data_IF_963463011550
#
_entry.id   IF_963463011550
#
_cell.length_a   1.000
_cell.length_b   1.000
_cell.length_c   1.000
_cell.angle_alpha   90.00
_cell.angle_beta   90.00
_cell.angle_gamma   90.00
#
_symmetry.space_group_name_H-M   'P 1'
#
loop_
_entity.id
_entity.type
_entity.pdbx_description
1 polymer ?
#
# COMPACT_ATOMS: atom_id res chain seq x y z
N UNK A 1 23.42 -27.60 -27.04
CA UNK A 1 24.20 -26.89 -26.38
C UNK A 1 23.82 -25.46 -26.37
N UNK A 2 23.68 -24.96 -25.02
CA UNK A 2 23.58 -23.39 -25.00
C UNK A 2 24.90 -22.63 -25.41
N UNK A 3 24.49 -21.57 -26.57
CA UNK A 3 26.22 -21.16 -26.18
C UNK A 3 26.39 -20.12 -25.46
N UNK A 4 27.52 -19.82 -25.13
CA UNK A 4 27.84 -18.91 -23.63
C UNK A 4 29.42 -18.42 -24.36
N UNK A 5 29.51 -17.10 -23.37
CA UNK A 5 30.77 -15.69 -23.43
C UNK A 5 31.40 -16.36 -22.23
N UNK A 6 32.86 -16.41 -22.26
CA UNK A 6 33.72 -16.38 -21.23
C UNK A 6 33.78 -15.02 -20.86
N UNK A 7 33.06 -14.75 -19.88
CA UNK A 7 33.45 -13.44 -18.78
C UNK A 7 34.38 -13.86 -17.74
N UNK A 8 34.95 -12.49 -17.14
CA UNK A 8 36.15 -12.47 -15.69
C UNK A 8 35.93 -11.58 -14.88
N UNK A 9 36.22 -11.39 -13.33
CA UNK A 9 35.98 -10.75 -12.84
C UNK A 9 37.23 -10.79 -11.71
N UNK A 10 37.17 -10.19 -10.65
CA UNK A 10 38.09 -10.50 -9.76
C UNK A 10 38.46 -11.75 -8.64
N UNK A 11 37.29 -12.71 -9.12
CA UNK A 11 37.36 -14.22 -8.31
C UNK A 11 37.33 -14.67 -9.63
N UNK A 12 38.08 -14.77 -11.12
CA UNK A 12 38.31 -15.49 -11.70
C UNK A 12 36.86 -15.48 -12.89
N UNK A 13 37.40 -16.41 -14.14
CA UNK A 13 36.49 -16.64 -15.51
C UNK A 13 34.85 -17.53 -14.72
N UNK A 14 33.95 -17.04 -15.36
CA UNK A 14 32.98 -17.93 -15.90
C UNK A 14 31.66 -18.20 -17.20
N UNK A 15 31.33 -18.93 -17.28
CA UNK A 15 30.60 -19.32 -18.63
C UNK A 15 29.25 -18.62 -18.62
N UNK A 16 28.87 -17.59 -18.90
CA UNK A 16 27.68 -16.88 -18.89
C UNK A 16 26.60 -16.68 -20.28
N UNK A 17 25.36 -17.22 -20.40
CA UNK A 17 24.70 -17.35 -21.16
C UNK A 17 24.47 -16.69 -22.22
N UNK A 18 25.03 -16.87 -23.57
CA UNK A 18 25.21 -15.79 -24.82
C UNK A 18 23.61 -15.03 -25.11
N UNK A 19 22.76 -15.32 -24.65
CA UNK A 19 21.74 -14.63 -25.09
C UNK A 19 20.97 -13.70 -23.68
N UNK A 20 21.70 -14.25 -22.39
CA UNK A 20 21.87 -13.19 -21.31
C UNK A 20 22.45 -11.91 -21.45
N UNK A 21 21.25 -10.78 -21.51
CA UNK A 21 21.89 -9.23 -21.39
C UNK A 21 22.70 -9.14 -19.88
N UNK A 22 22.23 -9.88 -19.19
CA UNK A 22 23.52 -10.20 -17.68
C UNK A 22 24.63 -10.44 -18.21
N UNK A 23 25.61 -9.75 -17.13
CA UNK A 23 27.12 -10.89 -16.81
C UNK A 23 27.32 -11.82 -15.42
N UNK A 24 28.73 -11.88 -15.40
CA UNK A 24 29.69 -12.48 -14.54
C UNK A 24 28.83 -12.39 -12.91
N UNK A 25 29.16 -11.01 -12.73
CA UNK A 25 28.33 -10.96 -11.02
C UNK A 25 26.57 -11.09 -10.68
N UNK A 26 26.01 -10.90 -11.95
CA UNK A 26 24.62 -11.32 -12.01
C UNK A 26 24.47 -13.15 -11.84
N UNK A 27 25.40 -13.75 -12.59
CA UNK A 27 25.62 -15.50 -12.70
C UNK A 27 25.62 -15.74 -10.93
N UNK A 28 27.08 -14.74 -10.39
CA UNK A 28 27.33 -15.31 -9.06
C UNK A 28 27.00 -15.18 -8.10
N UNK A 29 25.44 -13.91 -7.83
CA UNK A 29 24.56 -13.58 -7.65
C UNK A 29 23.39 -14.57 -7.70
N UNK A 30 23.12 -15.10 -8.58
CA UNK A 30 22.13 -16.23 -9.25
C UNK A 30 22.23 -17.85 -8.35
N UNK A 31 24.16 -18.00 -8.32
CA UNK A 31 24.77 -19.13 -7.50
C UNK A 31 24.40 -19.22 -6.05
N UNK A 32 24.94 -17.43 -5.45
CA UNK A 32 24.95 -17.71 -3.75
C UNK A 32 23.64 -17.42 -3.34
N UNK A 33 22.52 -17.12 -4.18
CA UNK A 33 21.63 -16.61 -3.04
C UNK A 33 20.03 -17.45 -4.06
N UNK A 34 19.72 -18.34 -3.43
CA UNK A 34 18.31 -19.62 -3.42
C UNK A 34 17.69 -19.59 -2.45
N UNK A 35 17.05 -18.21 -2.20
CA UNK A 35 16.67 -18.09 -0.73
C UNK A 35 15.09 -18.33 -0.92
N UNK A 36 14.55 -17.19 -1.46
CA UNK A 36 12.99 -16.96 -1.25
C UNK A 36 12.23 -17.71 -2.83
N UNK A 37 12.60 -17.73 -3.82
CA UNK A 37 12.79 -18.15 -5.08
C UNK A 37 11.92 -17.18 -5.99
N UNK A 38 12.01 -16.26 -5.08
CA UNK A 38 11.12 -14.55 -6.22
C UNK A 38 12.45 -13.89 -6.59
N UNK A 39 12.59 -13.18 -7.45
CA UNK A 39 13.58 -12.38 -8.54
C UNK A 39 13.60 -11.02 -8.36
N UNK A 40 14.36 -10.58 -8.73
CA UNK A 40 14.16 -8.93 -9.31
C UNK A 40 12.95 -8.46 -10.64
N UNK A 41 12.82 -9.86 -11.43
CA UNK A 41 11.97 -9.40 -12.42
C UNK A 41 10.52 -9.45 -11.96
N UNK A 42 9.74 -9.64 -10.77
CA UNK A 42 8.91 -8.94 -10.40
C UNK A 42 8.64 -7.63 -9.87
N UNK A 43 9.71 -7.14 -9.76
CA UNK A 43 9.42 -5.79 -9.52
C UNK A 43 9.86 -4.51 -10.53
N UNK A 44 9.24 -4.62 -11.67
CA UNK A 44 9.33 -3.97 -12.59
C UNK A 44 9.95 -2.49 -12.63
N UNK A 45 9.45 -2.08 -11.64
CA UNK A 45 9.39 -0.37 -11.44
C UNK A 45 11.03 -0.07 -10.68
N UNK A 46 11.22 -1.52 -9.98
CA UNK A 46 12.43 -0.88 -9.26
C UNK A 46 13.75 -1.33 -10.57
N UNK A 47 13.41 -1.58 -11.75
CA UNK A 47 14.27 -2.30 -12.69
C UNK A 47 14.31 -1.12 -13.70
N UNK A 48 12.60 -0.17 -13.77
CA UNK A 48 13.00 0.92 -14.59
C UNK A 48 13.58 1.84 -13.52
N UNK A 49 13.17 2.16 -11.91
CA UNK A 49 14.00 3.20 -11.89
C UNK A 49 15.47 2.76 -11.49
N UNK A 50 15.80 1.98 -11.29
CA UNK A 50 17.37 1.92 -11.80
C UNK A 50 18.12 2.58 -13.19
N UNK A 51 17.45 2.27 -14.50
CA UNK A 51 17.16 2.82 -15.66
C UNK A 51 17.44 4.18 -15.54
N UNK A 52 16.61 4.72 -14.84
CA UNK A 52 16.41 6.34 -14.50
C UNK A 52 17.47 6.70 -14.15
N UNK A 53 18.02 6.20 -12.88
CA UNK A 53 18.98 6.58 -12.48
C UNK A 53 20.78 6.63 -12.86
N UNK A 54 20.62 5.26 -13.63
CA UNK A 54 21.74 5.24 -14.67
C UNK A 54 21.70 5.67 -15.33
N UNK A 55 20.61 6.39 -16.39
CA UNK A 55 20.55 7.61 -17.07
C UNK A 55 20.74 9.27 -16.77
N UNK A 56 20.41 8.96 -15.47
CA UNK A 56 20.81 10.59 -15.16
C UNK A 56 22.31 10.79 -14.67
N UNK A 57 22.99 9.47 -14.33
CA UNK A 57 24.00 9.67 -13.92
C UNK A 57 25.40 9.79 -15.20
N UNK A 58 24.88 9.06 -16.16
CA UNK A 58 25.29 8.85 -17.85
C UNK A 58 25.40 10.33 -18.08
N UNK A 59 23.87 10.81 -17.86
CA UNK A 59 23.95 12.31 -18.71
C UNK A 59 24.83 13.64 -17.53
N UNK A 60 24.88 12.86 -16.47
CA UNK A 60 25.55 14.18 -15.42
C UNK A 60 27.41 13.75 -15.75
N UNK A 61 27.62 12.47 -15.75
CA UNK A 61 29.12 12.30 -16.43
C UNK A 61 29.45 12.84 -17.45
N UNK A 62 28.40 13.34 -19.22
CA UNK A 62 28.72 13.38 -19.97
C UNK A 62 28.71 15.20 -19.67
N UNK A 63 27.91 15.87 -19.48
CA UNK A 63 28.18 17.34 -18.73
C UNK A 63 29.32 17.27 -18.27
N UNK A 64 29.75 17.07 -17.98
CA UNK A 64 30.59 17.23 -17.18
C UNK A 64 32.17 16.66 -17.18
N UNK A 65 31.72 16.29 -18.42
CA UNK A 65 33.36 15.54 -18.87
C UNK A 65 33.78 14.53 -18.40
N UNK A 66 33.71 13.75 -17.86
CA UNK A 66 34.22 12.41 -17.06
C UNK A 66 33.59 11.03 -18.01
N UNK A 67 32.59 11.31 -18.88
CA UNK A 67 32.89 10.36 -20.13
C UNK A 67 32.68 10.78 -21.53
N UNK A 68 33.19 9.76 -22.57
CA UNK A 68 33.04 10.38 -23.51
C UNK A 68 31.61 10.36 -24.49
N UNK A 69 31.38 11.64 -25.16
CA UNK A 69 29.61 11.80 -25.50
C UNK A 69 29.15 10.04 -25.96
N UNK A 70 30.01 9.41 -27.07
CA UNK A 70 29.63 8.43 -27.28
C UNK A 70 29.07 7.37 -26.36
N UNK A 71 29.82 6.73 -25.59
CA UNK A 71 29.75 6.03 -24.42
C UNK A 71 28.17 6.09 -23.82
N UNK A 72 28.53 8.02 -22.96
CA UNK A 72 27.42 8.08 -22.52
C UNK A 72 26.20 8.10 -23.11
N UNK A 73 26.05 8.53 -24.83
CA UNK A 73 24.92 8.44 -25.38
C UNK A 73 24.25 6.98 -25.56
N UNK A 74 25.22 6.28 -25.96
CA UNK A 74 24.66 4.69 -26.00
C UNK A 74 24.31 4.13 -24.83
N UNK A 75 24.33 4.33 -23.44
CA UNK A 75 24.46 4.03 -22.01
C UNK A 75 23.11 5.08 -21.89
N UNK A 76 22.82 6.03 -22.36
CA UNK A 76 21.70 6.83 -22.53
C UNK A 76 20.12 6.43 -23.04
N UNK A 77 20.81 5.52 -24.57
CA UNK A 77 19.46 4.85 -25.04
C UNK A 77 19.14 3.72 -24.71
N UNK A 78 20.25 3.02 -24.32
CA UNK A 78 19.68 1.55 -22.99
C UNK A 78 18.78 1.53 -22.61
N UNK A 79 18.68 2.50 -21.40
CA UNK A 79 18.37 2.74 -20.18
C UNK A 79 16.99 3.23 -20.92
N UNK A 80 16.65 4.09 -22.39
CA UNK A 80 15.74 4.27 -22.51
C UNK A 80 14.47 3.31 -23.41
N UNK A 81 15.43 2.11 -23.92
CA UNK A 81 14.93 1.07 -24.16
C UNK A 81 13.96 0.41 -23.02
N UNK A 82 14.74 0.34 -21.88
CA UNK A 82 14.39 -0.58 -20.57
C UNK A 82 13.42 0.77 -20.04
N UNK A 83 13.54 1.80 -19.97
CA UNK A 83 12.01 2.51 -19.66
C UNK A 83 11.05 2.70 -20.40
N UNK A 84 10.84 3.40 -21.49
CA UNK A 84 9.90 3.30 -22.54
C UNK A 84 9.24 2.15 -22.86
N UNK A 85 10.70 0.87 -23.44
CA UNK A 85 9.78 0.12 -24.15
C UNK A 85 9.41 -1.53 -23.05
N UNK A 86 10.48 -1.36 -22.01
CA UNK A 86 10.52 -2.34 -21.04
C UNK A 86 11.18 -3.59 -21.42
N UNK A 87 12.25 -3.01 -22.53
CA UNK A 87 13.03 -4.36 -22.94
C UNK A 87 13.78 -4.80 -21.51
N UNK A 88 14.03 -6.10 -21.48
CA UNK A 88 15.17 -6.26 -20.53
C UNK A 88 14.98 -6.79 -19.05
N UNK A 89 13.24 -7.20 -19.12
CA UNK A 89 12.73 -6.11 -17.55
C UNK A 89 12.74 -8.07 -17.22
N UNK A 90 12.95 -9.24 -17.93
CA UNK A 90 12.90 -10.57 -17.42
C UNK A 90 14.48 -10.65 -17.58
N UNK A 91 15.54 -9.61 -17.29
CA UNK A 91 16.95 -10.18 -17.39
C UNK A 91 17.32 -9.78 -16.06
N UNK A 92 16.78 -9.80 -15.43
CA UNK A 92 17.25 -9.28 -13.75
C UNK A 92 16.58 -10.37 -12.65
N UNK A 93 17.63 -11.99 -12.71
CA UNK A 93 17.12 -12.88 -12.04
C UNK A 93 17.74 -13.10 -10.70
N UNK A 94 18.17 -12.15 -10.27
CA UNK A 94 18.43 -12.20 -8.97
C UNK A 94 17.72 -12.35 -7.70
N UNK A 95 17.62 -12.78 -6.44
CA UNK A 95 17.05 -13.21 -5.92
C UNK A 95 16.42 -11.74 -4.82
N UNK A 96 15.32 -11.72 -4.11
CA UNK A 96 14.96 -10.52 -3.80
C UNK A 96 15.66 -10.40 -2.61
N UNK A 97 15.68 -11.86 -1.20
CA UNK A 97 17.02 -11.74 -0.70
C UNK A 97 18.43 -11.89 -0.99
N UNK A 98 19.50 -10.82 -0.16
CA UNK A 98 20.37 -11.34 -0.72
C UNK A 98 21.52 -10.25 0.39
N UNK A 99 22.45 -10.50 0.03
CA UNK A 99 23.45 -9.80 0.98
C UNK A 99 24.16 -8.74 0.33
N UNK A 100 25.10 -7.96 0.85
CA UNK A 100 26.02 -6.92 0.11
C UNK A 100 25.00 -5.49 -0.45
N UNK A 101 23.78 -4.94 0.75
CA UNK A 101 23.65 -3.63 0.64
C UNK A 101 22.40 -3.53 -1.07
N UNK A 102 22.25 -4.64 -1.67
CA UNK A 102 21.66 -4.48 -2.95
C UNK A 102 22.84 -4.56 -4.66
N UNK A 103 24.25 -4.96 -4.06
CA UNK A 103 25.20 -4.49 -4.88
C UNK A 103 24.68 -6.03 -6.20
N UNK A 104 24.43 -6.78 -5.87
CA UNK A 104 23.77 -7.56 -6.86
C UNK A 104 22.73 -7.40 -7.54
N UNK A 105 21.78 -6.34 -7.28
CA UNK A 105 21.25 -5.76 -8.68
C UNK A 105 21.37 -4.41 -8.92
N UNK A 106 22.02 -3.47 -8.34
CA UNK A 106 22.83 -2.63 -8.99
C UNK A 106 23.93 -3.68 -9.84
N UNK A 107 25.08 -4.17 -9.77
CA UNK A 107 25.67 -4.87 -10.81
C UNK A 107 24.89 -5.63 -11.95
N UNK A 108 23.44 -6.05 -11.59
CA UNK A 108 23.05 -6.95 -12.88
C UNK A 108 22.29 -5.76 -13.60
N UNK A 109 21.90 -4.21 -12.87
CA UNK A 109 21.48 -3.43 -14.09
C UNK A 109 22.56 -2.66 -14.31
N UNK A 110 24.03 -2.68 -14.23
CA UNK A 110 25.21 -1.90 -14.77
C UNK A 110 25.72 -3.08 -15.67
N UNK A 111 25.45 -4.62 -16.24
CA UNK A 111 25.58 -5.41 -16.76
C UNK A 111 24.67 -5.76 -18.25
N UNK A 112 23.52 -5.07 -17.49
CA UNK A 112 22.14 -5.14 -18.41
C UNK A 112 22.66 -4.09 -19.40
N UNK A 113 22.23 -2.90 -18.83
CA UNK A 113 22.58 -1.87 -19.32
C UNK A 113 23.59 -1.53 -20.24
N UNK A 114 25.42 -2.33 -19.83
CA UNK A 114 26.55 -2.12 -20.79
C UNK A 114 25.92 -3.33 -22.17
N UNK A 115 25.38 -4.27 -21.93
CA UNK A 115 25.26 -5.18 -22.98
C UNK A 115 24.30 -4.81 -23.81
N UNK A 116 23.11 -3.84 -23.19
CA UNK A 116 22.39 -3.18 -24.22
C UNK A 116 22.89 -2.24 -25.41
N UNK A 117 23.56 -1.32 -24.42
CA UNK A 117 24.55 -0.27 -24.88
C UNK A 117 25.26 -0.69 -25.95
N UNK A 118 26.39 -2.29 -25.61
CA UNK A 118 27.11 -2.44 -26.87
C UNK A 118 26.46 -3.05 -27.77
N UNK A 119 25.38 -3.98 -28.35
CA UNK A 119 24.16 -3.89 -29.38
C UNK A 119 23.90 -2.42 -29.88
N UNK A 120 23.35 -1.49 -29.38
CA UNK A 120 22.99 -0.49 -30.25
C UNK A 120 24.14 0.11 -30.34
N UNK A 121 25.58 0.14 -30.42
CA UNK A 121 26.81 0.20 -30.33
C UNK A 121 27.20 -0.72 -31.85
N UNK A 122 26.32 -2.03 -32.26
CA UNK A 122 26.93 -2.99 -33.45
C UNK A 122 27.77 -3.91 -32.86
N UNK A 123 27.88 -3.90 -31.28
CA UNK A 123 28.69 -4.65 -30.80
C UNK A 123 28.52 -5.96 -29.93
N UNK A 124 29.52 -6.95 -29.94
CA UNK A 124 28.55 -8.23 -29.42
C UNK A 124 28.78 -7.78 -27.59
N UNK A 125 27.80 -8.74 -27.33
CA UNK A 125 27.62 -8.85 -25.34
C UNK A 125 28.97 -9.29 -25.26
N UNK A 126 29.28 -8.63 -23.69
CA UNK A 126 30.55 -8.57 -22.88
C UNK A 126 32.06 -7.90 -23.63
N UNK A 127 31.60 -7.21 -24.68
CA UNK A 127 32.78 -6.54 -25.28
C UNK A 127 33.31 -5.27 -24.29
N UNK A 128 33.30 -5.85 -22.80
CA UNK A 128 33.52 -4.74 -21.78
C UNK A 128 34.82 -3.82 -22.02
N UNK A 129 35.95 -3.93 -22.99
CA UNK A 129 36.60 -2.97 -23.56
C UNK A 129 35.99 -1.68 -23.39
N UNK A 130 34.90 -2.01 -24.60
CA UNK A 130 34.04 -0.76 -24.94
C UNK A 130 32.91 -0.22 -24.26
N UNK A 131 32.21 -0.68 -23.77
CA UNK A 131 31.52 -0.46 -22.52
C UNK A 131 31.58 -1.41 -21.83
N UNK A 132 31.75 -0.94 -20.31
CA UNK A 132 31.82 -1.27 -19.07
C UNK A 132 31.04 -1.23 -18.56
N UNK A 133 30.68 -2.23 -17.25
CA UNK A 133 29.82 -2.30 -16.69
C UNK A 133 30.17 -1.04 -15.52
N UNK A 134 31.14 -1.68 -14.70
CA UNK A 134 31.76 -0.42 -13.67
C UNK A 134 32.28 0.75 -13.99
N UNK A 135 33.55 0.96 -15.42
CA UNK A 135 34.18 1.89 -15.37
C UNK A 135 32.82 3.20 -15.85
N UNK A 136 31.63 2.62 -16.74
CA UNK A 136 31.09 3.68 -17.61
C UNK A 136 29.59 4.02 -17.09
N UNK A 137 29.19 2.30 -16.94
CA UNK A 137 27.68 2.54 -16.50
C UNK A 137 27.73 2.93 -15.00
N UNK A 138 28.67 2.40 -14.00
CA UNK A 138 28.23 2.75 -12.98
C UNK A 138 29.18 4.35 -12.55
N UNK A 139 30.12 4.68 -13.46
CA UNK A 139 30.59 6.13 -13.09
C UNK A 139 30.23 7.02 -12.03
N UNK A 140 30.87 7.39 -11.68
CA UNK A 140 30.93 8.52 -10.11
C UNK A 140 29.81 7.49 -9.29
N UNK A 141 29.37 6.62 -9.23
CA UNK A 141 28.53 5.79 -8.23
C UNK A 141 28.89 5.05 -7.41
N UNK A 142 28.51 4.27 -6.30
CA UNK A 142 28.63 3.11 -5.62
C UNK A 142 27.30 2.55 -5.47
N UNK A 143 26.85 1.34 -5.24
CA UNK A 143 25.75 0.47 -4.97
C UNK A 143 24.66 2.04 -3.63
N UNK A 144 25.83 1.57 -2.66
CA UNK A 144 25.40 2.67 -1.64
C UNK A 144 24.40 3.80 -1.97
N UNK A 145 24.72 4.61 -2.53
CA UNK A 145 24.06 5.72 -3.77
C UNK A 145 23.02 5.53 -4.46
N UNK A 146 23.50 4.14 -5.65
CA UNK A 146 22.24 4.55 -6.78
C UNK A 146 20.96 3.53 -6.57
N UNK A 147 21.51 2.52 -5.47
CA UNK A 147 20.20 0.91 -5.08
C UNK A 147 19.22 2.22 -4.18
N UNK A 148 19.70 2.76 -3.25
CA UNK A 148 18.25 3.28 -2.10
C UNK A 148 17.97 4.62 -3.14
N UNK A 149 18.20 5.51 -3.95
CA UNK A 149 17.67 6.33 -4.87
C UNK A 149 16.70 5.73 -5.91
N UNK A 150 17.36 4.79 -6.60
CA UNK A 150 16.01 3.49 -7.40
C UNK A 150 15.07 3.03 -6.45
N UNK A 151 15.56 2.41 -5.64
CA UNK A 151 14.38 2.23 -4.65
C UNK A 151 13.59 2.89 -4.17
N UNK A 152 13.83 4.21 -3.93
CA UNK A 152 12.53 5.34 -3.50
C UNK A 152 12.40 5.79 -4.32
N UNK A 153 12.64 5.98 -5.34
CA UNK A 153 11.91 6.15 -6.89
C UNK A 153 10.58 5.63 -6.77
N UNK A 154 11.21 3.77 -6.84
CA UNK A 154 9.80 2.83 -7.30
C UNK A 154 9.10 2.57 -5.83
N UNK A 155 9.50 2.96 -4.45
CA UNK A 155 8.86 2.82 -3.62
C UNK A 155 7.53 4.11 -3.55
N UNK A 156 7.69 5.19 -3.90
CA UNK A 156 7.18 6.53 -3.91
C UNK A 156 6.19 6.24 -5.39
N UNK A 157 6.27 5.79 -6.75
CA UNK A 157 5.68 5.20 -7.27
C UNK A 157 4.38 4.26 -6.77
N UNK A 158 5.06 3.25 -6.06
CA UNK A 158 4.01 1.75 -5.50
C UNK A 158 2.93 2.69 -4.52
N UNK A 159 3.87 3.62 -3.94
CA UNK A 159 2.49 4.40 -2.61
C UNK A 159 1.71 5.25 -3.45
N UNK A 160 2.23 5.82 -4.68
CA UNK A 160 1.27 6.63 -5.20
C UNK A 160 -0.44 5.82 -6.04
N UNK A 161 0.45 4.57 -6.41
CA UNK A 161 -0.74 3.23 -6.73
C UNK A 161 -1.73 2.79 -6.14
N UNK A 162 -1.04 2.81 -4.49
CA UNK A 162 -2.03 2.44 -3.25
C UNK A 162 -3.02 3.33 -2.05
N UNK A 163 -2.50 4.77 -2.65
CA UNK A 163 -3.44 5.69 -2.70
C UNK A 163 -4.67 5.82 -3.49
N UNK A 164 -4.44 5.89 -4.89
CA UNK A 164 -5.78 5.45 -6.08
C UNK A 164 -6.18 4.32 -5.41
N UNK A 165 -5.83 2.98 -5.18
CA UNK A 165 -6.35 1.81 -5.23
C UNK A 165 -7.67 2.43 -3.53
N UNK A 166 -7.05 2.68 -2.65
CA UNK A 166 -8.03 3.30 -1.26
C UNK A 166 -8.46 4.05 -1.98
N UNK A 167 -8.26 5.12 -2.26
CA UNK A 167 -9.51 6.60 -2.87
C UNK A 167 -10.62 5.35 -3.75
N UNK A 168 -10.51 5.16 -5.07
CA UNK A 168 -11.48 4.08 -5.61
C UNK A 168 -12.11 2.90 -4.67
N UNK A 169 -11.60 2.42 -3.62
CA UNK A 169 -12.51 1.87 -2.59
C UNK A 169 -13.28 2.56 -2.00
N UNK A 170 -12.96 3.82 -1.12
CA UNK A 170 -13.54 4.60 -0.71
C UNK A 170 -14.52 5.49 -1.36
N UNK A 171 -14.58 5.78 -2.99
CA UNK A 171 -15.32 5.96 -3.76
C UNK A 171 -17.04 4.65 -3.56
N UNK A 172 -16.37 3.42 -3.99
CA UNK A 172 -17.27 2.39 -3.97
C UNK A 172 -18.30 2.57 -2.40
N UNK A 173 -17.55 2.34 -0.91
CA UNK A 173 -18.07 2.81 -0.18
C UNK A 173 -19.10 4.24 0.31
N UNK A 174 -18.72 5.24 -0.40
CA UNK A 174 -19.88 6.44 -0.58
C UNK A 174 -20.83 6.13 -1.27
N UNK A 175 -21.03 5.18 -2.61
CA UNK A 175 -21.87 4.71 -3.53
C UNK A 175 -22.96 4.23 -2.80
N UNK A 176 -22.68 3.22 -1.90
CA UNK A 176 -23.09 2.32 -0.65
C UNK A 176 -23.25 3.36 0.27
N UNK A 177 -23.11 3.86 0.93
CA UNK A 177 -23.51 5.44 1.42
C UNK A 177 -25.04 6.06 1.23
N UNK A 178 -24.63 6.59 -0.06
CA UNK A 178 -25.78 7.00 -0.86
C UNK A 178 -26.90 6.25 -1.43
N UNK A 179 -26.40 4.76 -1.45
CA UNK A 179 -27.78 4.25 -1.46
C UNK A 179 -28.52 3.28 -0.54
N UNK A 180 -27.82 3.23 0.69
CA UNK A 180 -28.67 2.84 1.82
C UNK A 180 -28.62 4.04 2.78
N UNK A 181 -28.91 5.13 2.36
CA UNK A 181 -29.00 6.84 3.22
C UNK A 181 -30.24 6.59 4.30
N UNK A 182 -31.32 6.13 3.22
CA UNK A 182 -32.60 5.72 3.88
C UNK A 182 -33.23 4.93 4.89
N UNK A 183 -31.83 4.26 4.80
CA UNK A 183 -32.25 2.78 5.61
C UNK A 183 -31.87 3.11 6.95
N UNK A 184 -32.97 2.75 8.01
CA UNK A 184 -32.46 2.54 9.49
C UNK A 184 -32.37 1.37 9.96
N UNK A 185 -30.91 1.69 10.52
CA UNK A 185 -30.18 0.06 11.84
C UNK A 185 -30.25 0.69 13.26
N UNK A 186 -30.20 -0.27 13.86
CA UNK A 186 -29.37 0.15 14.88
C UNK A 186 -27.88 0.04 15.85
N UNK A 187 -27.49 0.97 16.02
CA UNK A 187 -25.81 1.48 16.21
C UNK A 187 -25.80 1.02 17.41
N UNK A 188 -24.60 0.32 17.48
CA UNK A 188 -23.81 -0.34 18.72
C UNK A 188 -23.00 0.22 19.32
N UNK A 189 -22.38 -0.32 20.59
CA UNK A 189 -21.50 0.01 21.43
C UNK A 189 -21.03 -1.32 22.23
N UNK A 190 -19.91 -1.71 22.31
CA UNK A 190 -19.55 -3.39 23.07
C UNK A 190 -20.43 -4.24 22.37
N UNK A 191 -20.91 -4.14 21.24
CA UNK A 191 -21.75 -5.18 20.41
C UNK A 191 -22.77 -5.15 21.09
N UNK A 192 -23.15 -3.97 22.00
CA UNK A 192 -25.35 -4.11 22.78
C UNK A 192 -25.78 -2.87 21.58
N UNK A 193 -27.31 -2.53 21.99
CA UNK A 193 -28.01 -1.98 20.97
C UNK A 193 -27.56 -0.27 21.76
N UNK A 194 -27.42 0.25 21.41
CA UNK A 194 -26.99 2.05 21.83
C UNK A 194 -27.92 3.02 20.97
N UNK A 195 -28.01 3.62 19.65
CA UNK A 195 -29.29 4.34 19.27
C UNK A 195 -29.40 4.15 18.08
N UNK A 196 -30.69 4.31 17.41
CA UNK A 196 -30.73 4.39 15.87
C UNK A 196 -29.69 5.20 14.81
N UNK A 197 -29.86 4.72 13.97
CA UNK A 197 -29.04 5.29 12.74
C UNK A 197 -29.03 5.04 11.16
N UNK A 198 -28.41 5.71 10.31
CA UNK A 198 -28.23 5.43 9.11
C UNK A 198 -27.65 4.16 8.59
N UNK A 199 -27.78 3.24 8.06
CA UNK A 199 -26.68 1.70 7.50
C UNK A 199 -25.88 2.60 6.73
N UNK A 200 -26.19 4.02 5.74
CA UNK A 200 -25.49 4.62 4.79
C UNK A 200 -24.63 5.63 5.00
N UNK A 201 -25.01 5.93 6.71
CA UNK A 201 -23.65 6.59 7.67
C UNK A 201 -22.50 5.68 8.18
N UNK A 202 -22.82 4.46 8.60
CA UNK A 202 -21.64 3.51 8.70
C UNK A 202 -20.82 3.47 7.34
N UNK A 203 -21.55 3.24 5.87
CA UNK A 203 -20.89 3.08 4.72
C UNK A 203 -20.36 4.28 4.42
N UNK A 204 -20.83 5.39 4.82
CA UNK A 204 -19.59 7.11 4.60
C UNK A 204 -18.98 6.67 5.46
N UNK A 205 -19.42 6.48 6.68
CA UNK A 205 -17.83 6.24 7.67
C UNK A 205 -16.67 5.58 7.34
N UNK A 206 -16.59 4.55 6.74
CA UNK A 206 -15.82 3.66 6.13
C UNK A 206 -15.06 4.32 5.04
N UNK A 207 -15.42 4.94 4.01
CA UNK A 207 -15.34 5.75 3.15
C UNK A 207 -14.22 6.99 3.91
N UNK A 208 -14.85 7.91 4.83
CA UNK A 208 -13.84 8.64 5.13
C UNK A 208 -12.74 7.90 6.25
N UNK A 209 -13.25 7.18 6.57
CA UNK A 209 -11.71 6.42 7.67
C UNK A 209 -10.52 5.64 6.17
N UNK A 210 -10.83 5.41 5.18
CA UNK A 210 -9.79 4.75 4.27
C UNK A 210 -8.98 6.62 3.54
N UNK A 211 -10.08 7.60 3.37
CA UNK A 211 -9.82 8.52 2.78
C UNK A 211 -8.61 9.49 3.50
N UNK A 212 -8.54 9.64 4.99
CA UNK A 212 -7.80 10.05 6.34
C UNK A 212 -6.55 9.44 5.64
N UNK A 213 -6.40 8.10 5.46
CA UNK A 213 -4.62 7.46 5.19
C UNK A 213 -4.23 8.38 3.51
N UNK A 214 -4.78 9.04 2.42
CA UNK A 214 -4.39 9.82 1.61
C UNK A 214 -3.59 10.59 1.96
N UNK A 215 -3.67 11.94 2.81
CA UNK A 215 -2.48 12.77 3.06
C UNK A 215 -1.17 12.19 4.33
N UNK A 216 -1.61 11.73 4.74
CA UNK A 216 -0.44 10.33 5.49
C UNK A 216 0.31 9.87 4.53
N UNK A 217 0.31 9.13 3.34
CA UNK A 217 0.60 8.80 2.28
C UNK A 217 1.20 9.56 1.16
N UNK A 218 1.09 10.97 1.44
CA UNK A 218 1.59 11.96 0.57
C UNK A 218 3.02 12.22 1.57
N UNK A 219 2.44 12.66 2.31
CA UNK A 219 3.60 13.37 3.87
C UNK A 219 4.67 12.53 4.05
N UNK A 220 4.67 11.07 4.17
CA UNK A 220 5.71 10.20 4.08
C UNK A 220 6.24 10.16 2.68
N UNK A 221 5.48 9.98 1.81
CA UNK A 221 5.84 9.78 0.06
C UNK A 221 7.22 10.67 -0.34
N UNK A 222 6.76 12.23 0.44
CA UNK A 222 7.82 13.18 0.20
C UNK A 222 9.38 12.87 0.85
N UNK A 223 9.06 12.39 1.78
CA UNK A 223 10.63 11.46 2.50
C UNK A 223 11.30 10.82 1.60
N UNK A 224 10.51 10.25 0.94
CA UNK A 224 11.09 9.11 -0.35
C UNK A 224 12.31 10.26 -1.53
N UNK A 225 11.73 11.34 -1.69
CA UNK A 225 12.16 12.14 -2.16
C UNK A 225 13.44 12.84 -2.58
N UNK A 226 14.17 12.58 -0.96
CA UNK A 226 15.37 13.39 -0.57
C UNK A 226 16.36 11.61 -0.92
N UNK A 227 17.09 12.06 -1.55
CA UNK A 227 18.16 11.31 -2.16
C UNK A 227 19.78 11.15 -1.69
N UNK A 228 20.58 10.30 -1.70
CA UNK A 228 21.86 10.53 -1.20
C UNK A 228 22.76 9.95 -2.96
N UNK A 229 22.23 10.64 -4.29
CA UNK A 229 22.69 9.92 -5.41
C UNK A 229 23.97 11.29 -5.09
N UNK A 230 25.21 10.68 -5.36
CA UNK A 230 26.44 11.43 -5.32
C UNK A 230 27.37 11.42 -4.03
N UNK A 231 26.63 10.96 -3.21
CA UNK A 231 27.36 9.97 -2.17
C UNK A 231 28.49 9.06 -2.44
N UNK A 232 28.18 7.94 -3.09
CA UNK A 232 29.47 6.95 -3.55
C UNK A 232 29.53 6.12 -2.03
N UNK A 233 30.33 6.07 -1.64
CA UNK A 233 30.36 4.69 -0.53
C UNK A 233 29.95 5.28 0.65
N UNK A 234 30.36 6.04 1.23
CA UNK A 234 29.70 6.66 2.67
C UNK A 234 28.98 8.05 2.57
N UNK A 235 29.06 8.72 1.96
CA UNK A 235 28.75 10.44 1.77
C UNK A 235 29.41 11.14 1.44
N UNK A 236 30.55 10.76 1.01
CA UNK A 236 31.84 11.62 1.23
C UNK A 236 32.09 12.22 -0.67
N UNK A 237 31.29 11.77 -1.49
CA UNK A 237 31.70 11.88 -2.86
C UNK A 237 32.65 11.15 -3.45
N UNK A 238 33.41 10.11 -2.86
CA UNK A 238 34.65 9.82 -3.51
C UNK A 238 34.06 9.79 -5.34
N UNK A 239 35.15 10.16 -6.13
CA UNK A 239 35.54 9.56 -7.50
C UNK A 239 34.24 10.21 -8.05
N UNK A 240 33.79 11.41 -7.81
CA UNK A 240 33.03 12.34 -8.37
C UNK A 240 33.56 13.66 -8.75
N UNK A 241 32.81 13.99 -9.66
CA UNK A 241 33.37 15.51 -10.29
C UNK A 241 32.73 16.49 -9.67
N UNK A 242 33.14 17.63 -9.69
CA UNK A 242 32.56 19.03 -9.14
C UNK A 242 31.57 18.89 -9.71
N UNK A 243 30.65 19.66 -8.62
CA UNK A 243 28.87 19.67 -8.78
C UNK A 243 28.33 18.43 -9.38
N UNK A 244 29.15 16.95 -9.30
CA UNK A 244 27.84 16.34 -9.83
C UNK A 244 26.67 16.05 -8.69
N UNK A 245 26.66 16.21 -7.87
CA UNK A 245 25.43 16.26 -6.73
C UNK A 245 24.54 16.51 -7.51
N UNK A 246 24.84 18.04 -7.74
CA UNK A 246 23.79 18.91 -7.93
C UNK A 246 23.16 18.33 -9.60
N UNK A 247 24.17 18.55 -10.55
CA UNK A 247 23.53 17.85 -12.14
C UNK A 247 22.94 16.78 -11.57
N UNK A 248 23.25 15.77 -11.11
CA UNK A 248 22.31 14.52 -11.27
C UNK A 248 21.28 13.87 -11.03
N UNK A 249 21.29 14.88 -9.51
CA UNK A 249 19.75 15.51 -8.99
C UNK A 249 19.04 15.87 -10.10
N UNK A 250 19.35 17.19 -10.75
CA UNK A 250 18.51 18.13 -11.97
C UNK A 250 18.51 16.60 -12.85
N UNK A 251 19.05 15.85 -13.47
CA UNK A 251 18.72 15.23 -14.27
C UNK A 251 17.61 14.28 -13.93
N UNK A 252 18.18 13.56 -12.87
CA UNK A 252 16.73 12.83 -12.09
C UNK A 252 15.44 13.04 -12.07
N UNK A 253 15.58 14.16 -11.82
CA UNK A 253 14.52 15.36 -11.54
C UNK A 253 13.49 15.62 -12.54
N UNK A 254 14.18 15.48 -13.84
CA UNK A 254 13.32 15.71 -15.62
C UNK A 254 13.18 14.38 -15.63
N UNK A 255 13.84 12.93 -15.68
CA UNK A 255 13.47 11.89 -16.26
C UNK A 255 12.14 11.19 -15.40
N UNK A 256 12.37 11.83 -14.28
CA UNK A 256 11.64 10.77 -13.30
C UNK A 256 9.76 11.71 -13.07
N UNK A 257 9.83 12.93 -13.69
CA UNK A 257 8.77 14.09 -13.03
C UNK A 257 8.61 14.13 -11.83
N UNK A 258 9.59 13.32 -10.72
CA UNK A 258 9.32 13.97 -9.33
C UNK A 258 9.94 14.98 -8.89
N UNK A 259 9.82 15.66 -7.90
CA UNK A 259 10.41 16.96 -6.89
C UNK A 259 11.59 15.88 -6.21
N UNK A 260 12.71 15.30 -6.61
CA UNK A 260 13.70 14.43 -5.98
C UNK A 260 14.58 15.64 -5.67
N UNK A 261 15.37 16.05 -4.86
CA UNK A 261 15.95 17.02 -3.81
C UNK A 261 16.88 15.68 -3.46
N UNK A 262 18.58 16.51 -3.24
CA UNK A 262 19.26 15.61 -3.07
C UNK A 262 19.72 16.52 -1.28
N UNK A 263 20.46 14.75 -0.34
CA UNK A 263 20.29 15.03 0.90
C UNK A 263 21.33 16.69 1.21
N UNK A 264 20.92 16.98 2.26
CA UNK A 264 22.07 17.97 2.91
C UNK A 264 23.23 17.89 3.64
N UNK A 265 22.97 16.22 4.08
CA UNK A 265 23.82 15.51 4.64
C UNK A 265 24.25 13.93 4.10
N UNK A 266 25.19 13.80 3.17
CA UNK A 266 24.88 13.01 2.49
C UNK A 266 25.92 11.56 3.02
N UNK A 267 26.41 12.35 4.41
CA UNK A 267 26.75 10.57 5.49
C UNK A 267 25.37 10.05 6.23
N UNK A 268 24.74 11.10 6.85
CA UNK A 268 23.52 10.33 7.23
C UNK A 268 22.34 10.11 6.13
N UNK A 269 22.37 10.45 4.98
CA UNK A 269 21.29 9.95 4.15
C UNK A 269 22.20 8.34 3.77
N UNK A 270 23.13 8.20 3.60
CA UNK A 270 23.84 6.64 3.25
C UNK A 270 23.08 5.65 4.01
N UNK A 271 23.08 6.22 5.73
CA UNK A 271 22.62 4.97 6.66
C UNK A 271 21.46 5.15 7.10
N UNK A 272 20.87 6.10 7.08
CA UNK A 272 19.13 6.33 7.55
C UNK A 272 18.40 5.73 6.56
N UNK A 273 17.40 4.68 7.54
CA UNK A 273 16.49 4.11 7.03
C UNK A 273 15.17 4.38 7.50
N UNK A 274 15.16 5.96 7.97
CA UNK A 274 13.90 6.47 8.82
C UNK A 274 12.72 6.89 8.19
N UNK A 275 13.20 7.17 6.31
CA UNK A 275 11.81 7.57 5.72
C UNK A 275 10.73 5.95 5.77
N UNK A 276 11.51 5.23 5.47
CA UNK A 276 11.37 3.52 5.34
C UNK A 276 10.56 3.01 6.61
N UNK A 277 10.71 3.26 7.57
CA UNK A 277 10.28 2.85 8.89
C UNK A 277 9.08 3.47 8.68
N UNK A 278 8.94 5.24 8.80
CA UNK A 278 7.67 5.95 8.53
C UNK A 278 6.73 5.91 7.52
N UNK A 279 7.62 5.35 5.93
CA UNK A 279 5.99 5.05 5.01
C UNK A 279 5.66 3.75 5.13
N UNK A 280 6.27 2.35 5.89
CA UNK A 280 5.80 1.73 6.64
C UNK A 280 4.63 1.24 8.06
N UNK A 281 5.42 2.09 8.35
CA UNK A 281 4.16 2.39 9.77
C UNK A 281 2.99 2.83 9.19
N UNK A 282 2.95 4.01 8.27
CA UNK A 282 2.01 4.78 7.21
C UNK A 282 0.76 3.40 6.90
N UNK A 283 1.38 2.37 6.34
CA UNK A 283 0.46 1.52 5.41
C UNK A 283 0.20 0.25 6.22
N UNK A 284 0.73 0.32 7.35
CA UNK A 284 0.18 -0.74 8.47
C UNK A 284 -0.63 -0.05 9.42
N UNK A 285 -0.91 1.43 9.50
CA UNK A 285 -2.38 2.01 9.67
C UNK A 285 -3.46 1.97 8.61
N UNK A 286 -2.97 2.14 7.62
CA UNK A 286 -3.93 1.70 6.35
C UNK A 286 -4.74 0.17 6.32
N UNK A 287 -4.00 -0.88 6.70
CA UNK A 287 -4.26 -2.10 6.78
C UNK A 287 -5.38 -2.40 7.93
N UNK A 288 -4.78 -1.89 9.16
CA UNK A 288 -5.33 -1.80 10.89
C UNK A 288 -6.44 -1.35 10.17
N UNK A 289 -6.93 0.04 9.35
CA UNK A 289 -8.41 0.14 9.30
C UNK A 289 -8.74 -0.28 8.37
N UNK A 290 -8.55 -0.98 7.48
CA UNK A 290 -9.07 -1.92 6.11
C UNK A 290 -9.28 -3.29 6.69
N UNK A 291 -8.66 -3.93 7.84
CA UNK A 291 -8.89 -4.99 8.63
C UNK A 291 -10.28 -5.08 9.00
N UNK A 292 -10.03 -3.94 10.27
CA UNK A 292 -11.68 -3.22 11.10
C UNK A 292 -12.52 -3.26 10.33
N UNK A 293 -12.50 -2.54 8.65
CA UNK A 293 -14.19 -2.30 8.34
C UNK A 293 -14.49 -3.56 7.56
N UNK A 294 -13.22 -4.67 7.26
CA UNK A 294 -13.82 -6.14 6.94
C UNK A 294 -14.54 -6.73 7.77
N UNK A 295 -13.87 -6.71 9.37
CA UNK A 295 -14.65 -7.66 10.78
C UNK A 295 -16.02 -6.91 10.76
N UNK A 296 -15.79 -5.96 10.39
CA UNK A 296 -17.55 -4.98 10.58
C UNK A 296 -18.86 -5.63 9.18
N UNK A 297 -17.58 -5.34 8.19
CA UNK A 297 -18.77 -6.49 7.35
C UNK A 297 -19.01 -7.87 7.55
N UNK A 298 -18.26 -8.48 7.58
CA UNK A 298 -18.38 -9.77 8.49
C UNK A 298 -19.00 -9.89 9.27
N UNK A 299 -19.36 -9.05 10.40
CA UNK A 299 -20.63 -9.26 11.54
C UNK A 299 -21.90 -8.68 10.89
N UNK A 300 -22.03 -7.59 10.21
CA UNK A 300 -23.13 -6.95 9.56
C UNK A 300 -23.54 -8.12 8.90
N UNK A 301 -22.88 -9.30 8.39
CA UNK A 301 -23.72 -9.90 7.25
C UNK A 301 -23.86 -11.24 7.96
N UNK A 302 -23.55 -11.82 9.02
CA UNK A 302 -23.02 -12.62 9.83
C UNK A 302 -24.93 -13.69 9.50
N UNK A 303 -24.98 -14.83 9.86
CA UNK A 303 -26.11 -15.64 10.07
C UNK A 303 -26.50 -16.20 8.80
N UNK A 304 -27.63 -16.44 7.68
CA UNK A 304 -28.61 -15.80 8.13
C UNK A 304 -29.75 -15.46 9.28
N UNK A 305 -29.68 -16.43 9.86
CA UNK A 305 -30.79 -17.09 10.78
C UNK A 305 -29.96 -16.38 12.17
N UNK A 306 -29.02 -16.64 12.79
CA UNK A 306 -28.66 -16.47 14.00
C UNK A 306 -27.37 -15.63 13.85
N UNK A 307 -27.42 -14.79 12.79
CA UNK A 307 -26.49 -13.68 13.33
C UNK A 307 -27.75 -11.85 12.70
N UNK A 308 -26.73 -11.48 12.90
CA UNK A 308 -27.09 -9.87 12.21
C UNK A 308 -28.05 -9.85 11.29
N UNK A 309 -27.34 -10.35 10.01
CA UNK A 309 -28.17 -10.23 8.95
C UNK A 309 -29.01 -9.05 8.28
N UNK A 310 -27.57 -8.02 8.61
CA UNK A 310 -28.53 -6.25 8.28
C UNK A 310 -28.02 -6.21 6.60
N UNK A 311 -26.88 -7.00 6.23
CA UNK A 311 -26.51 -7.26 5.00
C UNK A 311 -26.33 -7.91 4.20
N UNK A 312 -26.38 -8.37 2.77
CA UNK A 312 -25.75 -9.27 2.20
C UNK A 312 -24.23 -8.95 1.18
N UNK A 313 -23.42 -9.93 1.22
CA UNK A 313 -22.36 -9.81 0.56
C UNK A 313 -22.42 -11.20 -0.76
N UNK A 314 -22.28 -10.15 -1.60
CA UNK A 314 -21.86 -11.21 -3.21
C UNK A 314 -21.50 -12.84 -2.76
N UNK A 315 -22.39 -13.73 -3.18
CA UNK A 315 -21.86 -15.35 -3.48
C UNK A 315 -20.35 -15.10 -4.23
N UNK A 316 -19.40 -15.49 -3.74
CA UNK A 316 -18.33 -15.35 -4.39
C UNK A 316 -17.66 -16.89 -4.62
N UNK A 317 -17.92 -18.09 -3.56
CA UNK A 317 -17.92 -19.02 -3.42
C UNK A 317 -18.83 -20.00 -2.82
N UNK A 318 -18.70 -21.55 -3.53
CA UNK A 318 -19.81 -22.50 -2.41
C UNK A 318 -19.22 -22.55 -1.39
N UNK A 319 -20.03 -22.16 0.08
CA UNK A 319 -19.02 -21.44 1.15
C UNK A 319 -18.45 -23.26 2.53
N UNK A 320 -18.97 -24.19 1.84
CA UNK A 320 -18.95 -25.25 2.70
C UNK A 320 -19.12 -27.00 1.84
N UNK A 321 -18.01 -27.42 2.36
CA UNK A 321 -17.96 -29.17 1.72
C UNK A 321 -19.13 -30.34 2.46
N UNK A 322 -19.40 -29.56 3.23
CA UNK A 322 -20.55 -30.26 3.96
C UNK A 322 -22.00 -30.06 4.35
N UNK A 323 -22.34 -28.36 4.35
CA UNK A 323 -23.35 -27.66 4.79
C UNK A 323 -23.99 -27.11 3.46
N UNK A 324 -25.06 -27.63 3.05
CA UNK A 324 -25.46 -27.21 2.02
C UNK A 324 -25.83 -26.10 1.84
N UNK A 325 -25.74 -25.28 0.79
CA UNK A 325 -26.40 -23.61 0.96
C UNK A 325 -25.34 -22.57 1.65
N UNK A 326 -24.35 -23.50 2.26
CA UNK A 326 -23.92 -22.18 3.03
C UNK A 326 -22.82 -21.22 2.31
N UNK A 327 -22.50 -20.24 2.31
CA UNK A 327 -22.20 -18.71 2.10
C UNK A 327 -21.30 -18.43 2.79
N UNK A 328 -19.64 -18.32 2.62
CA UNK A 328 -19.01 -17.27 3.80
C UNK A 328 -18.58 -16.11 3.10
N UNK A 329 -17.92 -15.59 4.19
CA UNK A 329 -18.02 -13.75 3.06
C UNK A 329 -16.34 -13.77 2.87
N UNK A 330 -16.37 -14.85 2.19
CA UNK A 330 -14.29 -14.74 2.22
C UNK A 330 -13.73 -13.92 1.23
N UNK A 331 -14.22 -12.87 0.69
CA UNK A 331 -13.90 -11.41 0.36
C UNK A 331 -12.87 -10.86 1.29
N UNK A 332 -13.86 -10.11 2.43
CA UNK A 332 -13.66 -9.67 3.52
C UNK A 332 -12.66 -10.59 4.63
N UNK A 333 -12.59 -12.00 4.67
CA UNK A 333 -11.50 -12.76 5.14
C UNK A 333 -10.31 -13.24 4.57
N UNK A 334 -10.08 -13.02 2.97
CA UNK A 334 -8.57 -12.76 2.47
C UNK A 334 -8.04 -11.47 2.47
N UNK A 335 -8.67 -10.50 2.36
CA UNK A 335 -8.34 -8.98 3.03
C UNK A 335 -7.98 -9.30 4.08
N UNK A 336 -9.01 -9.49 5.39
CA UNK A 336 -8.04 -9.56 6.53
C UNK A 336 -6.39 -10.40 6.94
N UNK A 337 -6.94 -11.19 6.21
CA UNK A 337 -5.38 -11.87 5.80
C UNK A 337 -4.10 -11.19 5.13
N UNK A 338 -4.27 -10.25 4.38
CA UNK A 338 -3.40 -9.61 3.69
C UNK A 338 -2.91 -8.40 4.77
N UNK A 339 -3.81 -7.86 5.41
CA UNK A 339 -3.54 -6.76 6.27
C UNK A 339 -2.75 -7.59 7.49
N UNK A 340 -2.91 -8.38 7.93
CA UNK A 340 -1.69 -9.76 9.21
C UNK A 340 -0.57 -9.17 8.27
N UNK A 341 -0.37 -10.12 6.90
CA UNK A 341 0.88 -10.00 6.48
C UNK A 341 1.13 -8.72 6.27
N UNK A 342 0.70 -7.54 6.11
CA UNK A 342 1.02 -6.19 6.25
C UNK A 342 1.53 -6.07 7.43
N UNK A 343 0.92 -5.75 8.71
CA UNK A 343 1.20 -5.74 9.42
C UNK A 343 2.78 -6.54 10.28
N UNK A 344 2.30 -7.63 9.91
CA UNK A 344 3.91 -8.92 9.85
C UNK A 344 4.97 -7.90 9.27
N UNK A 345 5.17 -7.66 8.27
CA UNK A 345 5.78 -6.46 6.96
C UNK A 345 6.74 -5.74 7.62
N UNK A 346 5.99 -4.60 9.00
CA UNK A 346 6.58 -3.71 9.77
C UNK A 346 7.33 -3.86 10.77
N UNK A 347 7.35 -5.34 11.05
CA UNK A 347 7.89 -5.91 12.15
C UNK A 347 9.68 -5.93 11.39
N UNK A 348 9.33 -6.58 10.23
CA UNK A 348 10.55 -7.16 9.74
C UNK A 348 11.54 -5.48 9.44
N UNK A 349 10.55 -4.57 8.68
CA UNK A 349 11.17 -3.37 8.11
C UNK A 349 12.04 -2.89 9.63
N UNK A 350 10.90 -2.51 10.64
CA UNK A 350 12.13 -1.82 11.78
C UNK A 350 13.04 -2.41 12.50
N UNK A 351 13.34 -4.12 12.01
CA UNK A 351 14.52 -4.84 12.27
C UNK A 351 15.52 -4.51 11.95
N UNK A 352 15.05 -4.62 10.48
CA UNK A 352 16.17 -4.36 9.34
C UNK A 352 16.57 -3.00 9.38
N UNK A 353 16.01 -1.93 9.88
CA UNK A 353 16.23 -0.63 10.03
C UNK A 353 17.25 -0.55 11.33
N UNK A 354 16.87 -0.91 12.07
CA UNK A 354 17.78 -0.93 13.82
C UNK A 354 18.81 -1.51 13.25
N UNK A 355 19.23 -2.37 12.20
CA UNK A 355 20.14 -3.86 12.09
C UNK A 355 21.00 -2.79 11.43
N UNK A 356 21.21 -1.40 11.29
CA UNK A 356 22.34 -0.54 10.30
C UNK A 356 23.80 -0.58 11.55
N UNK A 357 24.52 -0.08 10.58
CA UNK A 357 26.06 -0.36 11.30
C UNK A 357 26.71 1.18 10.61
N UNK A 358 27.16 1.14 11.57
CA UNK A 358 28.21 3.10 11.11
C UNK A 358 27.28 3.60 9.99
N UNK A 359 28.33 3.51 8.99
CA UNK A 359 27.99 4.47 7.38
C UNK A 359 26.74 4.10 6.56
N UNK A 360 26.32 2.66 6.87
CA UNK A 360 25.27 2.01 5.94
C UNK A 360 24.90 1.20 6.69
N UNK A 361 23.08 0.75 6.36
CA UNK A 361 22.20 -0.21 6.20
C UNK A 361 22.66 -0.92 5.51
N UNK A 362 23.05 -2.68 5.68
CA UNK A 362 23.35 -3.32 4.37
C UNK A 362 22.00 -4.06 4.13
N UNK A 363 20.87 -3.79 5.38
CA UNK A 363 19.76 -4.76 5.15
C UNK A 363 18.38 -4.05 3.93
N UNK A 364 18.93 -2.91 3.46
CA UNK A 364 17.95 -2.40 2.30
C UNK A 364 17.31 -3.30 1.31
N UNK A 365 17.51 -4.16 1.35
CA UNK A 365 16.94 -5.78 0.21
C UNK A 365 15.66 -5.97 1.01
N UNK A 366 16.24 -6.41 2.14
CA UNK A 366 14.74 -7.34 2.41
C UNK A 366 13.44 -5.98 2.93
N UNK A 367 14.41 -4.79 3.50
CA UNK A 367 13.15 -3.73 3.60
C UNK A 367 12.25 -3.15 1.94
N UNK A 368 13.11 -3.49 0.99
CA UNK A 368 12.28 -3.14 -0.11
C UNK A 368 11.05 -4.72 -0.45
N UNK A 369 11.92 -5.83 0.20
CA UNK A 369 10.63 -6.37 -0.46
C UNK A 369 9.60 -6.75 0.36
N UNK A 370 9.78 -5.69 1.75
CA UNK A 370 8.75 -5.96 2.49
C UNK A 370 7.84 -4.78 2.05
N UNK A 371 8.81 -3.94 1.77
CA UNK A 371 7.59 -2.74 1.50
C UNK A 371 6.63 -3.28 -0.04
N UNK A 372 7.76 -3.54 -0.89
CA UNK A 372 6.53 -3.72 -2.29
C UNK A 372 5.87 -4.75 -2.07
N UNK A 373 6.39 -6.13 -1.19
CA UNK A 373 4.98 -6.80 -0.85
C UNK A 373 3.95 -6.37 -0.64
N UNK A 374 3.95 -5.51 0.89
CA UNK A 374 3.16 -4.87 1.34
C UNK A 374 2.17 -4.00 0.79
N UNK A 375 2.30 -3.01 -0.14
CA UNK A 375 2.21 -2.10 -1.07
C UNK A 375 0.92 -3.02 -2.13
N UNK A 376 1.72 -4.12 -2.36
CA UNK A 376 1.32 -4.99 -4.04
C UNK A 376 0.17 -5.54 -3.72
N UNK A 377 0.00 -6.03 -1.98
CA UNK A 377 -0.82 -7.03 -1.48
C UNK A 377 -2.10 -5.92 -1.59
N UNK A 378 -2.06 -4.61 -0.38
CA UNK A 378 -2.76 -4.26 -0.25
C UNK A 378 -3.66 -3.59 -1.69
N UNK A 379 -2.64 -3.24 -2.29
CA UNK A 379 -3.24 -2.99 -4.01
C UNK A 379 -4.54 -3.99 -4.35
N UNK A 380 -3.71 -5.12 -4.15
CA UNK A 380 -5.01 -5.83 -5.17
C UNK A 380 -6.23 -6.32 -3.93
N UNK A 381 -5.88 -6.16 -2.63
CA UNK A 381 -6.69 -6.45 -1.47
C UNK A 381 -7.72 -5.13 -1.76
N UNK A 382 -7.66 -4.20 -1.93
CA UNK A 382 -8.69 -3.03 -1.81
C UNK A 382 -9.35 -3.09 -3.68
N UNK A 383 -8.71 -3.47 -4.70
CA UNK A 383 -9.34 -3.69 -6.12
C UNK A 383 -10.51 -5.28 -5.54
N UNK A 384 -9.86 -6.48 -4.79
CA UNK A 384 -10.84 -7.45 -4.63
C UNK A 384 -12.17 -6.60 -3.96
N UNK A 385 -11.83 -6.30 -2.76
CA UNK A 385 -13.33 -6.10 -2.18
C UNK A 385 -13.68 -5.14 -2.49
N UNK A 386 -13.43 -3.56 -3.43
CA UNK A 386 -14.08 -2.89 -4.41
C UNK A 386 -14.95 -4.04 -5.32
N UNK A 387 -14.47 -4.67 -6.34
CA UNK A 387 -15.21 -4.95 -7.27
C UNK A 387 -16.01 -6.46 -7.22
N UNK A 388 -15.20 -7.52 -5.79
CA UNK A 388 -16.04 -8.52 -5.62
C UNK A 388 -16.90 -8.72 -4.35
N UNK A 389 -16.95 -7.59 -3.55
CA UNK A 389 -18.21 -7.48 -2.37
C UNK A 389 -18.73 -6.16 -2.41
N UNK A 390 -17.87 -4.82 -2.41
CA UNK A 390 -18.42 -3.96 -1.72
C UNK A 390 -19.08 -3.16 -2.88
N UNK A 391 -19.11 -3.47 -3.95
CA UNK A 391 -20.22 -2.93 -5.37
C UNK A 391 -21.22 -4.20 -5.20
N UNK A 392 -21.49 -5.18 -5.16
CA UNK A 392 -22.69 -6.36 -5.18
C UNK A 392 -23.39 -6.39 -3.37
N UNK A 393 -22.87 -5.19 -2.30
CA UNK A 393 -23.43 -5.60 -1.23
C UNK A 393 -25.16 -4.78 -1.41
N UNK A 394 -25.74 -5.88 -0.79
CA UNK A 394 -27.31 -5.44 -0.80
C UNK A 394 -27.92 -5.35 1.04
N UNK A 395 -28.69 -4.21 1.06
CA UNK A 395 -29.45 -4.33 2.88
C UNK A 395 -30.52 -5.17 2.94
N UNK A 396 -30.91 -5.60 3.90
CA UNK A 396 -31.70 -6.32 4.51
C UNK A 396 -32.74 -5.40 5.14
N UNK A 397 -33.60 -4.23 4.80
CA UNK A 397 -34.00 -3.23 5.29
C UNK A 397 -35.02 -4.07 6.40
N UNK A 398 -36.09 -4.50 6.08
CA UNK A 398 -36.73 -5.26 7.12
C UNK A 398 -35.91 -5.70 8.56
N UNK A 399 -35.01 -6.13 8.31
CA UNK A 399 -34.15 -6.59 9.25
C UNK A 399 -33.95 -5.90 9.82
N UNK A 400 -33.05 -4.52 9.64
CA UNK A 400 -32.31 -2.85 10.04
C UNK A 400 -33.33 -2.69 10.99
N UNK A 401 -34.43 -2.50 10.11
CA UNK A 401 -36.19 -1.76 10.80
C UNK A 401 -36.67 -2.46 11.74
N UNK A 402 -36.37 -3.68 11.80
CA UNK A 402 -37.05 -4.62 13.09
C UNK A 402 -35.95 -5.03 13.96
N UNK A 403 -34.97 -4.56 14.23
CA UNK A 403 -33.51 -3.91 15.07
C UNK A 403 -34.47 -2.78 15.79
N UNK A 404 -34.27 -2.06 15.04
CA UNK A 404 -34.87 -0.41 15.67
C UNK A 404 -36.31 -0.59 16.52
N UNK A 405 -36.94 -0.84 15.86
CA UNK A 405 -38.47 -0.90 16.11
C UNK A 405 -38.47 -1.80 17.91
N UNK A 406 -37.41 -2.83 17.83
CA UNK A 406 -37.51 -3.69 18.88
C UNK A 406 -36.70 -3.54 20.00
N UNK A 407 -35.80 -2.40 19.50
CA UNK A 407 -34.77 -1.92 20.84
C UNK A 407 -35.53 -1.23 22.07
N UNK A 408 -35.11 -1.55 23.04
CA UNK A 408 -35.10 -0.85 24.47
C UNK A 408 -34.70 0.83 24.49
N UNK A 409 -33.40 0.47 23.32
CA UNK A 409 -32.88 1.78 23.55
C UNK A 409 -33.29 3.16 22.83
N UNK A 410 -34.40 2.65 21.68
CA UNK A 410 -34.82 3.45 21.58
C UNK A 410 -35.63 4.65 22.66
N UNK A 411 -35.74 4.18 23.94
CA UNK A 411 -36.23 5.01 25.14
C UNK A 411 -35.64 6.50 25.44
N UNK A 412 -34.23 6.16 24.93
CA UNK A 412 -33.40 7.85 25.14
C UNK A 412 -34.14 8.82 24.36
N UNK A 413 -34.55 8.79 22.69
CA UNK A 413 -35.38 9.52 22.34
C UNK A 413 -36.34 10.53 22.86
N UNK A 414 -37.26 9.61 24.10
CA UNK A 414 -37.94 10.22 24.72
C UNK A 414 -37.72 11.25 26.23
N UNK A 415 -36.34 10.89 26.56
CA UNK A 415 -35.93 11.13 27.65
C UNK A 415 -36.07 12.88 27.35
N UNK A 416 -36.07 13.95 26.47
CA UNK A 416 -36.29 15.16 26.64
C UNK A 416 -37.41 15.58 27.22
N UNK A 417 -38.38 14.67 26.46
CA UNK A 417 -39.73 14.61 26.83
C UNK A 417 -40.49 14.20 28.07
N UNK A 418 -40.32 13.02 28.68
CA UNK A 418 -40.77 12.13 29.69
C UNK A 418 -39.62 12.40 31.08
N UNK A 419 -38.68 12.95 30.94
CA UNK A 419 -37.50 12.93 31.82
C UNK A 419 -36.66 11.30 32.11
N UNK A 420 -35.78 11.42 31.93
CA UNK A 420 -34.79 10.08 32.31
C UNK A 420 -35.33 8.96 33.52
N UNK A 421 -36.20 9.09 34.46
CA UNK A 421 -36.70 8.27 35.82
C UNK A 421 -37.89 7.94 34.55
N UNK A 422 -38.69 8.61 33.85
CA UNK A 422 -39.23 7.77 33.53
C UNK A 422 -39.27 6.52 31.85
N UNK A 423 -38.04 7.37 31.56
CA UNK A 423 -37.26 6.54 30.51
C UNK A 423 -37.12 5.54 31.07
N UNK A 424 -36.11 5.56 32.37
CA UNK A 424 -35.88 3.75 33.13
C UNK A 424 -37.34 3.08 33.44
N UNK A 425 -37.87 3.47 33.59
CA UNK A 425 -39.49 2.94 34.47
C UNK A 425 -39.85 2.30 32.66
N UNK A 426 -40.22 2.84 31.41
CA UNK A 426 -40.22 2.37 30.11
C UNK A 426 -39.58 1.55 30.11
N UNK A 427 -38.24 1.28 29.97
CA UNK A 427 -37.57 0.57 29.71
C UNK A 427 -37.60 -0.83 30.26
N UNK A 428 -37.28 -0.83 31.75
CA UNK A 428 -37.77 -1.51 32.19
C UNK A 428 -38.97 -2.47 32.55
N UNK A 429 -39.99 -1.74 31.73
CA UNK A 429 -41.21 -2.17 32.01
C UNK A 429 -41.01 -3.51 30.84
N UNK A 430 -41.24 -2.20 29.48
CA UNK A 430 -40.65 -2.77 28.10
C UNK A 430 -40.21 -4.46 28.60
N UNK A 431 -38.69 -4.44 28.87
CA UNK A 431 -37.66 -5.62 28.74
C UNK A 431 -38.90 -6.69 29.74
N UNK A 432 -39.21 -6.13 30.62
CA UNK A 432 -40.22 -7.25 31.64
C UNK A 432 -41.50 -7.64 31.11
N UNK A 433 -42.46 -7.52 30.34
CA UNK A 433 -43.51 -7.33 29.70
C UNK A 433 -42.81 -7.81 28.27
N UNK A 434 -41.98 -7.81 27.36
CA UNK A 434 -41.76 -7.92 26.03
C UNK A 434 -42.34 -7.49 25.16
N UNK A 435 -42.70 -5.96 25.88
CA UNK A 435 -43.39 -4.97 24.91
C UNK A 435 -42.33 -4.47 24.33
N UNK A 436 -42.83 -3.34 23.16
CA UNK A 436 -41.88 -2.22 22.91
C UNK A 436 -41.95 -1.34 23.15
N UNK A 437 -41.08 -0.14 23.15
CA UNK A 437 -41.01 1.23 23.77
C UNK A 437 -42.26 1.80 23.21
N UNK A 438 -42.96 1.89 22.36
CA UNK A 438 -43.99 2.32 21.73
C UNK A 438 -45.12 2.21 22.28
N UNK A 439 -45.46 0.37 22.47
CA UNK A 439 -46.38 -0.24 23.67
C UNK A 439 -46.38 0.01 24.79
N UNK A 440 -45.54 0.31 25.48
CA UNK A 440 -45.80 0.70 26.74
C UNK A 440 -45.38 1.83 27.03
N UNK A 441 -45.30 3.32 26.74
CA UNK A 441 -45.74 4.51 26.38
C UNK A 441 -46.97 4.82 26.30
N UNK A 442 -47.63 4.31 25.18
CA UNK A 442 -49.09 3.90 24.97
C UNK A 442 -49.55 3.52 26.01
N UNK A 443 -49.58 2.67 26.58
CA UNK A 443 -50.19 1.57 27.76
C UNK A 443 -50.13 2.39 29.24
N UNK A 444 -49.16 3.00 29.32
CA UNK A 444 -48.83 4.85 30.41
C UNK A 444 -49.58 5.23 30.38
N UNK A 445 -49.86 5.76 29.56
CA UNK A 445 -50.61 7.23 28.53
C UNK A 445 -49.49 8.14 28.81
N UNK A 446 -48.29 8.16 28.62
CA UNK A 446 -47.18 9.15 28.54
C UNK A 446 -47.68 10.37 27.65
N UNK A 447 -47.48 9.56 25.88
CA UNK A 447 -47.60 10.80 24.99
C UNK A 447 -48.64 10.32 24.25
N UNK A 448 -49.34 11.18 23.50
CA UNK A 448 -50.09 10.88 22.00
C UNK A 448 -48.77 10.32 20.96
N UNK A 449 -50.26 9.71 20.72
CA UNK A 449 -49.92 9.00 19.39
C UNK A 449 -48.78 9.88 18.20
N UNK A 450 -49.56 10.86 17.95
CA UNK A 450 -48.39 12.31 17.01
C UNK A 450 -47.47 12.75 17.71
N UNK A 451 -47.15 12.95 18.81
CA UNK A 451 -45.84 13.07 19.88
C UNK A 451 -44.91 11.40 19.58
N UNK A 452 -45.67 10.46 19.40
CA UNK A 452 -44.89 9.22 19.27
C UNK A 452 -44.55 9.22 18.15
N UNK A 453 -45.36 9.26 16.91
CA UNK A 453 -44.81 9.07 15.89
C UNK A 453 -43.69 10.49 15.55
N UNK A 454 -43.93 11.40 15.88
CA UNK A 454 -42.47 12.43 15.38
C UNK A 454 -41.46 12.58 15.95
N UNK A 455 -41.63 11.40 17.12
CA UNK A 455 -40.54 11.40 18.01
C UNK A 455 -39.70 10.39 17.32
N UNK A 456 -40.57 9.20 16.83
CA UNK A 456 -40.03 7.53 16.11
C UNK A 456 -39.70 7.91 14.31
N UNK A 457 -39.94 9.23 14.58
CA UNK A 457 -40.06 9.58 12.68
C UNK A 457 -38.40 9.16 12.55
N UNK A 458 -38.72 8.40 10.96
CA UNK A 458 -37.51 7.82 10.30
C UNK A 458 -36.18 8.75 10.54
N UNK A 459 -36.77 10.25 10.02
CA UNK A 459 -36.03 11.42 10.02
C UNK A 459 -35.34 11.73 10.93
N UNK A 460 -36.05 12.02 12.29
CA UNK A 460 -35.58 11.93 13.55
C UNK A 460 -34.66 11.07 14.46
N UNK A 461 -34.67 10.12 14.07
CA UNK A 461 -33.95 8.47 14.47
C UNK A 461 -32.95 8.85 13.69
N UNK A 462 -32.72 8.69 12.72
CA UNK A 462 -31.51 8.77 11.59
C UNK A 462 -30.72 10.69 12.09
N UNK A 463 -31.19 11.66 12.68
CA UNK A 463 -31.12 12.67 12.82
C UNK A 463 -31.32 13.23 13.95
N UNK A 464 -31.41 13.14 15.18
CA UNK A 464 -31.91 13.57 16.01
C UNK A 464 -31.70 14.88 16.80
N UNK A 465 -32.95 15.08 16.61
CA UNK A 465 -32.93 16.92 17.36
C UNK A 465 -33.26 17.42 18.74
N UNK A 466 -33.11 17.97 18.98
CA UNK A 466 -33.04 18.00 20.88
C UNK A 466 -34.82 18.74 20.45
N UNK A 467 -35.75 17.83 21.62
CA UNK A 467 -36.41 18.14 21.36
C UNK A 467 -37.79 18.41 22.47
N UNK A 468 -36.80 18.47 23.49
CA UNK A 468 -37.28 18.95 24.91
C UNK A 468 -37.68 20.66 25.10
N UNK A 469 -38.34 21.62 26.01
CA UNK A 469 -38.47 22.93 26.20
C UNK A 469 -37.46 23.10 26.61
N UNK A 470 -36.68 24.23 26.37
CA UNK A 470 -35.77 25.41 26.95
C UNK A 470 -36.01 25.48 28.30
N UNK A 471 -35.53 25.29 29.47
CA UNK A 471 -35.92 25.35 30.59
C UNK A 471 -36.00 27.05 30.76
N UNK A 472 -37.09 27.38 30.93
CA UNK A 472 -37.21 29.17 31.72
C UNK A 472 -36.20 29.59 33.04
#
# INVERSE_FOLDING_TARGET
>A
MTLTRTEEDLLGTREVPDDAYWGIHTLRAIENYQISGRTINEAPELIRAFAQVKKACALANMQLKAMKPVKAEAIIAACDEIIENGRCLDQFPVDQFQGGAGTSVNMNANEVIANLALEILGEEKGRYDVINPNDHVNRSQSTNDAYPTAFRIALWRKVNRLRKALDELADAFDEKGAEFRNILTMGRTQLQDAVPMSLGGEFSAFAHTLREEDERLVNNAELLLETNLGATAIGTGLNTPDGYQQIVVRHLRRITGARVVGSPNLLEATSDTGAYVSMHATIKRSAVKLSKVCNDLRLLASGPRAGLNEINLPKMAAGSSIMPAKVNPVIPEVVNQVCFKVIGNDQTVTMAAEAGQLQLNVMEPVIAQALFESINLLVNACDTLRERCINGITANEEVCRGYVENSIGIVTYFNDVIGHHLGDVVGKRAAAEGKTVREVIHDMELLSESEVERILSPENLANPKYAGTEEE
#
